data_IF_892498592550
#
_entry.id   IF_892498592550
#
_cell.length_a   1.000
_cell.length_b   1.000
_cell.length_c   1.000
_cell.angle_alpha   90.00
_cell.angle_beta   90.00
_cell.angle_gamma   90.00
#
_symmetry.space_group_name_H-M   'P 1'
#
loop_
_entity.id
_entity.type
_entity.pdbx_description
1 polymer ?
#
# COMPACT_ATOMS: atom_id res chain seq x y z
N UNK A 1 23.02 -20.61 14.98
CA UNK A 1 22.08 -19.62 14.34
C UNK A 1 22.24 -17.85 14.47
N UNK A 2 23.50 -17.72 13.82
CA UNK A 2 23.62 -16.25 14.33
C UNK A 2 22.33 -15.21 13.98
N UNK A 3 22.48 -14.15 14.60
CA UNK A 3 20.98 -13.16 14.51
C UNK A 3 21.58 -11.51 14.94
N UNK A 4 20.72 -10.47 14.69
CA UNK A 4 20.96 -9.49 14.26
C UNK A 4 20.69 -8.99 16.30
N UNK A 5 20.93 -8.65 17.14
CA UNK A 5 20.79 -8.04 18.37
C UNK A 5 20.92 -6.51 18.59
N UNK A 6 21.77 -5.75 18.00
CA UNK A 6 22.11 -4.77 18.20
C UNK A 6 21.89 -3.65 17.01
N UNK A 7 21.46 -2.69 16.57
CA UNK A 7 21.95 -1.47 15.62
C UNK A 7 22.55 -0.44 16.24
N UNK A 8 24.01 0.22 15.45
CA UNK A 8 24.53 1.36 15.83
C UNK A 8 24.47 1.85 15.00
N UNK A 9 23.25 3.19 14.22
CA UNK A 9 23.92 4.52 13.32
C UNK A 9 25.37 5.05 13.98
N UNK A 10 26.18 5.46 12.93
CA UNK A 10 27.31 6.32 13.16
C UNK A 10 27.53 7.13 12.04
N UNK A 11 28.12 7.96 12.39
CA UNK A 11 28.19 9.16 10.97
C UNK A 11 30.17 9.16 11.53
N UNK A 12 30.84 9.74 10.28
CA UNK A 12 32.40 9.76 10.42
C UNK A 12 32.55 11.33 10.55
N UNK A 13 33.06 11.44 11.83
CA UNK A 13 33.35 12.57 12.06
C UNK A 13 35.06 12.69 11.52
N UNK A 14 35.04 13.91 10.28
CA UNK A 14 36.50 14.63 10.02
C UNK A 14 37.19 14.76 10.83
N UNK A 15 36.91 15.53 11.70
CA UNK A 15 38.18 16.20 12.63
C UNK A 15 38.74 15.13 13.20
N UNK A 16 37.86 14.36 13.82
CA UNK A 16 38.51 13.37 14.57
C UNK A 16 39.50 11.62 13.93
N UNK A 17 39.13 12.19 12.48
CA UNK A 17 38.68 10.67 12.18
C UNK A 17 38.26 9.45 12.22
N UNK A 18 37.22 9.64 12.77
CA UNK A 18 36.58 8.19 13.81
C UNK A 18 35.35 8.44 13.30
N UNK A 19 34.30 6.93 13.59
CA UNK A 19 33.33 7.10 13.57
C UNK A 19 32.70 6.73 15.00
N UNK A 20 31.30 7.90 14.73
CA UNK A 20 30.96 8.07 16.03
C UNK A 20 29.49 7.61 16.63
N UNK A 21 29.47 7.34 17.09
CA UNK A 21 27.90 6.43 17.45
C UNK A 21 26.52 7.55 17.99
N UNK A 22 25.75 7.74 17.26
CA UNK A 22 24.73 8.23 17.62
C UNK A 22 23.26 7.51 18.01
N UNK A 23 23.48 6.87 18.51
CA UNK A 23 22.30 6.24 19.51
C UNK A 23 22.85 4.51 19.14
N UNK A 24 22.05 3.55 20.03
CA UNK A 24 21.83 1.98 19.98
C UNK A 24 20.34 1.81 20.45
N UNK A 25 20.38 0.64 19.48
CA UNK A 25 19.31 -0.30 19.36
C UNK A 25 19.50 -1.39 19.56
N UNK A 26 18.86 -1.98 21.11
CA UNK A 26 19.00 -3.53 21.52
C UNK A 26 17.91 -3.94 20.66
N UNK A 27 17.69 -5.21 20.15
CA UNK A 27 16.88 -5.95 19.69
C UNK A 27 16.19 -7.14 20.26
N UNK A 28 14.96 -7.04 20.95
CA UNK A 28 14.57 -8.29 21.46
C UNK A 28 14.36 -8.93 21.30
N UNK A 29 14.68 -10.25 21.08
CA UNK A 29 13.77 -11.63 19.96
C UNK A 29 13.81 -12.70 20.92
N UNK A 30 12.66 -13.35 20.47
CA UNK A 30 12.63 -14.96 20.94
C UNK A 30 12.35 -15.98 19.67
N UNK A 31 12.30 -17.50 19.62
CA UNK A 31 12.05 -18.42 18.94
C UNK A 31 10.73 -18.88 19.47
N UNK A 32 9.42 -18.09 18.68
CA UNK A 32 8.21 -18.50 18.91
C UNK A 32 7.73 -20.06 18.18
N UNK A 33 6.90 -20.54 19.28
CA UNK A 33 6.38 -22.12 19.06
C UNK A 33 5.08 -21.73 18.90
N UNK A 34 4.47 -22.63 17.74
CA UNK A 34 3.32 -23.43 17.01
C UNK A 34 2.51 -24.42 18.64
N UNK A 35 1.43 -23.60 18.79
CA UNK A 35 0.92 -24.35 19.88
C UNK A 35 0.49 -25.92 19.55
N UNK A 36 0.75 -26.31 18.04
CA UNK A 36 0.05 -27.47 17.35
C UNK A 36 1.62 -28.39 16.77
N UNK A 37 2.72 -27.87 17.12
CA UNK A 37 4.06 -28.05 16.64
C UNK A 37 5.21 -28.59 17.84
N UNK A 38 4.84 -29.75 18.48
CA UNK A 38 5.81 -30.25 18.87
C UNK A 38 7.19 -30.42 18.32
N UNK A 39 7.26 -30.30 17.39
CA UNK A 39 8.77 -30.45 16.44
C UNK A 39 9.09 -28.69 15.98
N UNK A 40 8.48 -27.87 16.41
CA UNK A 40 8.64 -26.59 15.67
C UNK A 40 9.61 -26.05 16.06
N UNK A 41 9.78 -26.22 17.09
CA UNK A 41 11.29 -25.67 17.87
C UNK A 41 12.55 -26.01 17.23
N UNK A 42 12.21 -27.32 16.49
CA UNK A 42 13.62 -27.96 16.08
C UNK A 42 13.52 -28.25 14.63
N UNK A 43 12.54 -27.94 13.59
CA UNK A 43 12.44 -28.27 12.62
C UNK A 43 12.08 -26.92 11.83
N UNK A 44 10.83 -26.21 12.30
CA UNK A 44 10.53 -24.69 11.99
C UNK A 44 10.67 -23.43 12.58
N UNK A 45 12.11 -23.10 13.24
CA UNK A 45 11.86 -22.05 14.40
C UNK A 45 11.81 -20.93 13.61
N UNK A 46 10.46 -20.07 13.66
CA UNK A 46 10.24 -18.82 13.76
C UNK A 46 10.99 -17.81 14.78
N UNK A 47 11.93 -16.53 14.07
CA UNK A 47 12.38 -15.82 14.56
C UNK A 47 11.63 -14.37 15.04
N UNK A 48 10.91 -13.73 15.99
CA UNK A 48 10.15 -12.94 16.56
C UNK A 48 10.87 -11.72 16.74
N UNK A 49 10.62 -10.44 16.61
CA UNK A 49 11.62 -9.20 16.97
C UNK A 49 9.79 -8.82 18.23
N UNK A 50 10.08 -9.47 19.60
CA UNK A 50 9.18 -8.75 20.21
C UNK A 50 9.96 -7.40 20.86
N UNK A 51 10.69 -7.13 20.98
CA UNK A 51 11.44 -5.40 21.49
C UNK A 51 12.25 -4.92 20.83
N UNK A 52 12.14 -3.61 20.50
CA UNK A 52 13.32 -2.30 20.53
C UNK A 52 13.55 -1.44 21.42
N UNK A 53 14.51 -1.09 22.18
CA UNK A 53 14.97 -0.53 22.93
C UNK A 53 15.66 0.68 22.62
N UNK A 54 15.99 1.81 22.60
CA UNK A 54 16.26 2.61 22.28
C UNK A 54 17.44 3.30 23.08
N UNK A 55 18.46 3.06 22.85
CA UNK A 55 19.40 3.76 24.30
C UNK A 55 20.23 4.80 23.69
N UNK A 56 21.20 5.76 24.45
CA UNK A 56 21.68 6.84 24.21
C UNK A 56 23.39 6.08 23.37
N UNK A 57 23.96 7.08 22.86
CA UNK A 57 25.38 6.65 22.10
C UNK A 57 26.10 6.03 23.17
N UNK A 58 26.29 6.37 24.04
CA UNK A 58 27.33 5.58 25.19
C UNK A 58 26.46 4.38 25.63
N UNK A 59 25.46 3.93 25.37
CA UNK A 59 24.62 3.03 26.00
C UNK A 59 24.07 2.90 27.23
N UNK A 60 24.33 3.89 28.08
CA UNK A 60 24.63 3.97 29.61
C UNK A 60 22.87 4.31 29.87
N UNK A 61 22.28 5.03 29.12
CA UNK A 61 20.66 5.42 29.17
C UNK A 61 19.72 4.79 27.88
N UNK A 62 18.41 4.20 28.53
CA UNK A 62 17.59 3.57 27.75
C UNK A 62 16.35 4.13 27.75
N UNK A 63 15.35 4.35 27.06
CA UNK A 63 14.08 4.72 26.72
C UNK A 63 13.17 3.60 27.04
N UNK A 64 11.94 3.32 27.79
CA UNK A 64 11.33 1.97 27.54
C UNK A 64 10.96 1.61 25.95
N UNK A 65 11.19 0.11 25.71
CA UNK A 65 11.03 -0.52 24.45
C UNK A 65 9.77 -0.21 24.12
N UNK A 66 9.67 -0.46 23.09
CA UNK A 66 8.98 -0.49 22.15
C UNK A 66 8.39 -1.72 22.21
N UNK A 67 7.06 -2.41 22.81
CA UNK A 67 7.07 -3.88 22.24
C UNK A 67 6.05 -4.26 21.53
N UNK A 68 6.18 -5.55 20.97
CA UNK A 68 5.18 -6.16 19.83
C UNK A 68 4.97 -7.36 19.83
N UNK A 69 3.63 -7.44 20.36
CA UNK A 69 2.82 -8.77 20.60
C UNK A 69 2.81 -9.38 18.99
N UNK A 70 2.08 -10.77 19.16
CA UNK A 70 1.64 -11.75 18.07
C UNK A 70 0.54 -12.63 18.38
N UNK A 71 0.09 -12.93 17.47
CA UNK A 71 -0.91 -14.20 17.29
C UNK A 71 -0.35 -14.73 16.53
N UNK A 72 -0.96 -16.64 16.74
CA UNK A 72 -0.07 -16.81 16.06
C UNK A 72 -1.70 -17.81 14.97
N UNK A 73 -1.02 -16.98 13.60
CA UNK A 73 -2.45 -18.12 12.57
C UNK A 73 -1.96 -18.94 11.82
N UNK A 74 -3.02 -19.94 11.23
CA UNK A 74 -2.63 -21.00 10.45
C UNK A 74 -2.86 -20.45 8.69
N UNK A 75 -1.07 -20.25 8.52
CA UNK A 75 -0.88 -19.78 6.77
C UNK A 75 -1.55 -20.85 5.61
N UNK A 76 -1.06 -22.65 6.03
CA UNK A 76 -1.57 -23.23 5.36
C UNK A 76 -2.78 -23.68 5.38
N UNK A 77 -4.11 -23.91 4.41
CA UNK A 77 -5.12 -23.84 4.30
C UNK A 77 -5.57 -25.71 4.00
N UNK A 78 -4.51 -26.08 2.82
CA UNK A 78 -4.66 -27.69 2.66
C UNK A 78 -4.06 -28.56 3.19
N UNK A 79 -3.75 -28.20 4.52
CA UNK A 79 -2.99 -29.30 5.26
C UNK A 79 -4.46 -29.88 6.53
N UNK A 80 -5.65 -29.58 5.93
CA UNK A 80 -7.02 -30.45 6.22
C UNK A 80 -7.29 -30.03 7.70
N UNK A 81 -8.40 -29.84 8.60
CA UNK A 81 -9.10 -29.89 9.65
C UNK A 81 -9.32 -31.08 9.93
N UNK A 82 -9.92 -31.57 11.45
CA UNK A 82 -10.42 -33.05 11.80
C UNK A 82 -11.84 -32.94 10.96
N UNK A 83 -11.84 -32.21 10.24
CA UNK A 83 -13.58 -32.86 9.39
C UNK A 83 -13.13 -32.72 7.76
N UNK A 84 -12.05 -32.53 7.82
CA UNK A 84 -11.52 -33.16 6.24
C UNK A 84 -10.45 -33.28 5.95
N UNK A 85 -10.10 -34.59 4.75
CA UNK A 85 -9.13 -35.21 4.55
C UNK A 85 -7.87 -34.68 4.29
N UNK A 86 -7.08 -34.70 5.08
CA UNK A 86 -5.86 -34.04 4.51
C UNK A 86 -5.00 -34.22 2.67
N UNK A 87 -4.82 -33.21 2.12
CA UNK A 87 -3.56 -33.78 0.94
C UNK A 87 -2.67 -34.28 1.65
N UNK A 88 -2.46 -35.95 1.06
CA UNK A 88 -1.34 -36.56 1.86
C UNK A 88 -0.19 -36.03 1.77
N UNK A 89 1.07 -35.36 2.21
CA UNK A 89 1.63 -34.85 2.77
C UNK A 89 2.43 -33.18 3.00
N UNK A 90 1.05 -32.68 3.43
CA UNK A 90 0.39 -31.47 3.40
C UNK A 90 1.45 -31.24 5.20
N UNK A 91 2.33 -30.63 5.35
CA UNK A 91 2.56 -30.10 7.19
C UNK A 91 1.56 -28.87 6.86
N UNK A 92 1.51 -28.31 8.17
CA UNK A 92 1.36 -27.60 8.84
C UNK A 92 2.15 -26.12 8.75
N UNK A 93 1.62 -25.46 8.40
CA UNK A 93 2.33 -24.03 8.65
C UNK A 93 1.56 -22.84 9.58
N UNK A 94 2.30 -22.79 10.34
CA UNK A 94 1.96 -21.35 11.17
C UNK A 94 2.65 -20.15 11.60
N UNK A 95 2.40 -19.19 11.12
CA UNK A 95 3.32 -17.96 11.45
C UNK A 95 2.32 -16.52 12.24
N UNK A 96 3.51 -15.86 12.73
CA UNK A 96 2.74 -15.19 13.84
C UNK A 96 2.83 -13.90 13.18
N UNK A 97 1.67 -12.90 13.41
CA UNK A 97 1.24 -11.69 13.03
C UNK A 97 1.12 -10.89 14.28
N UNK A 98 1.18 -9.93 13.84
CA UNK A 98 1.90 -8.60 14.63
C UNK A 98 -0.16 -8.06 15.32
N UNK A 99 0.07 -8.96 16.95
CA UNK A 99 -1.81 -8.46 17.33
C UNK A 99 -1.21 -6.93 17.97
N UNK A 100 -0.24 -6.78 18.64
CA UNK A 100 -0.02 -5.49 19.25
C UNK A 100 1.32 -4.24 19.33
N UNK A 101 0.91 -3.71 19.38
CA UNK A 101 2.43 -2.94 19.69
C UNK A 101 2.22 -1.57 20.70
N UNK A 102 3.19 -1.51 21.73
CA UNK A 102 3.29 -0.69 22.43
C UNK A 102 4.40 0.22 22.67
N UNK A 103 3.89 1.26 22.85
CA UNK A 103 5.14 2.67 22.25
C UNK A 103 5.77 2.55 23.70
N UNK A 104 6.64 3.49 23.50
CA UNK A 104 7.44 3.50 25.08
C UNK A 104 7.12 4.77 26.02
N UNK A 105 6.07 5.25 25.41
CA UNK A 105 5.14 6.85 26.14
C UNK A 105 3.81 5.69 26.73
N UNK A 106 3.32 4.35 26.50
CA UNK A 106 2.23 3.80 27.00
C UNK A 106 1.05 3.78 25.80
N UNK A 107 1.30 4.15 24.72
CA UNK A 107 0.54 3.92 23.63
C UNK A 107 0.39 2.84 23.66
N UNK A 108 -1.07 2.28 23.24
CA UNK A 108 -1.13 0.28 22.79
C UNK A 108 -2.06 0.37 21.16
N UNK A 109 -1.43 0.19 20.22
CA UNK A 109 -2.16 -0.28 18.87
C UNK A 109 -2.83 -1.79 18.98
N UNK A 110 -3.89 -2.67 18.79
CA UNK A 110 -4.15 -3.76 19.01
C UNK A 110 -5.12 -3.70 17.39
N UNK A 111 -4.16 -4.74 16.34
CA UNK A 111 -4.77 -6.04 15.56
C UNK A 111 -5.71 -6.96 15.47
N UNK A 112 -6.75 -7.06 14.98
CA UNK A 112 -7.56 -8.70 14.97
C UNK A 112 -7.82 -9.28 13.43
N UNK A 113 -6.91 -10.13 13.27
CA UNK A 113 -7.09 -10.96 11.70
C UNK A 113 -8.44 -11.24 11.81
N UNK A 114 -8.96 -12.00 10.88
CA UNK A 114 -9.65 -12.76 9.89
C UNK A 114 -9.75 -13.22 8.69
N UNK A 115 -10.66 -13.39 8.14
CA UNK A 115 -10.56 -13.75 6.53
C UNK A 115 -12.39 -13.38 6.49
N UNK A 116 -12.24 -12.52 5.55
CA UNK A 116 -13.63 -11.75 5.17
C UNK A 116 -14.28 -13.33 4.21
N UNK A 117 -13.79 -13.63 3.55
CA UNK A 117 -14.08 -14.40 2.45
C UNK A 117 -13.41 -15.73 3.06
N UNK A 118 -13.99 -17.01 3.58
CA UNK A 118 -13.14 -17.96 3.83
C UNK A 118 -12.26 -19.03 2.64
N UNK A 119 -11.36 -19.38 2.82
CA UNK A 119 -10.73 -19.87 2.28
C UNK A 119 -11.50 -21.51 2.17
N UNK A 120 -11.90 -21.75 1.07
CA UNK A 120 -12.51 -23.31 0.72
C UNK A 120 -10.95 -24.39 1.13
N UNK A 121 -11.37 -25.62 1.37
CA UNK A 121 -10.30 -26.81 1.35
C UNK A 121 -10.63 -27.19 -0.21
N UNK A 122 -10.09 -27.31 -1.14
CA UNK A 122 -10.15 -27.55 -2.67
C UNK A 122 -8.79 -27.90 -3.46
N UNK A 123 -8.85 -29.32 -4.30
CA UNK A 123 -7.62 -29.61 -4.67
C UNK A 123 -7.60 -29.08 -6.58
N UNK A 124 -8.87 -28.28 -6.86
CA UNK A 124 -8.63 -28.00 -8.08
C UNK A 124 -9.91 -26.62 -8.29
N UNK A 125 -10.56 -26.20 -9.61
CA UNK A 125 -11.75 -25.34 -9.83
C UNK A 125 -10.75 -23.48 -9.26
N UNK A 126 -9.75 -23.20 -9.51
CA UNK A 126 -8.94 -22.22 -9.00
C UNK A 126 -9.17 -21.51 -9.98
N UNK A 127 -10.21 -21.08 -11.11
CA UNK A 127 -10.56 -19.68 -11.74
C UNK A 127 -11.64 -19.08 -10.78
N UNK A 128 -10.95 -18.09 -11.05
CA UNK A 128 -11.22 -16.76 -10.55
C UNK A 128 -11.53 -16.93 -9.11
N UNK A 129 -10.96 -17.65 -8.54
CA UNK A 129 -11.30 -17.71 -6.72
C UNK A 129 -12.02 -16.72 -6.11
N UNK A 130 -13.06 -16.39 -5.44
CA UNK A 130 -13.62 -15.08 -4.79
C UNK A 130 -12.76 -15.39 -3.49
N UNK A 131 -12.00 -15.77 -2.94
CA UNK A 131 -11.42 -16.07 -1.44
C UNK A 131 -10.08 -15.04 -0.90
N UNK A 132 -10.10 -15.33 0.11
CA UNK A 132 -9.36 -14.95 0.95
C UNK A 132 -7.53 -15.90 0.57
N UNK A 133 -8.14 -16.29 -0.03
CA UNK A 133 -6.67 -17.60 -0.65
C UNK A 133 -5.21 -16.75 -1.22
N UNK A 134 -4.04 -17.46 -1.24
CA UNK A 134 -3.04 -17.66 -2.29
C UNK A 134 -2.62 -19.11 -2.40
N UNK A 135 -3.12 -18.95 -3.73
CA UNK A 135 -2.62 -20.39 -4.82
C UNK A 135 -1.54 -20.49 -5.10
N UNK A 136 -0.86 -21.27 -5.07
CA UNK A 136 0.78 -21.47 -5.48
C UNK A 136 1.75 -22.75 -6.11
N UNK A 137 1.93 -23.06 -6.99
CA UNK A 137 2.71 -24.56 -7.34
C UNK A 137 3.55 -24.86 -6.14
N UNK A 138 3.31 -25.69 -5.49
CA UNK A 138 3.98 -26.42 -4.74
C UNK A 138 4.99 -28.25 -5.85
N UNK A 139 6.08 -27.56 -5.77
CA UNK A 139 6.94 -28.37 -6.47
C UNK A 139 7.17 -29.87 -5.37
N UNK A 140 6.96 -29.18 -4.12
CA UNK A 140 7.68 -30.78 -3.47
C UNK A 140 6.62 -31.63 -2.69
N UNK A 141 6.97 -33.06 -2.85
CA UNK A 141 5.96 -34.08 -2.92
C UNK A 141 5.33 -34.53 -4.27
N UNK A 142 4.35 -34.99 -3.73
CA UNK A 142 3.65 -34.95 -5.17
C UNK A 142 3.22 -34.21 -6.56
N UNK A 143 3.63 -33.29 -5.89
CA UNK A 143 3.61 -31.89 -7.07
C UNK A 143 1.72 -31.68 -7.20
N UNK A 144 1.70 -30.34 -7.42
CA UNK A 144 0.55 -29.93 -7.37
C UNK A 144 -0.29 -28.25 -6.92
N UNK A 145 -1.08 -27.83 -6.84
CA UNK A 145 -1.37 -26.50 -6.02
C UNK A 145 -1.58 -26.58 -4.98
N UNK A 146 -0.86 -25.50 -3.86
CA UNK A 146 -1.11 -25.41 -2.45
C UNK A 146 -1.68 -24.34 -2.48
N UNK A 147 -2.89 -24.35 -1.01
CA UNK A 147 -4.15 -23.03 -0.77
C UNK A 147 -3.01 -22.57 0.53
N UNK A 148 -3.04 -21.37 0.59
CA UNK A 148 -2.86 -20.18 1.70
C UNK A 148 -3.75 -19.78 2.22
N UNK A 149 -3.92 -19.51 3.22
CA UNK A 149 -5.20 -18.21 4.12
C UNK A 149 -4.62 -16.63 3.40
N UNK A 150 -5.08 -16.05 3.56
CA UNK A 150 -4.69 -14.43 3.81
C UNK A 150 -5.37 -14.21 4.69
N UNK A 151 -4.82 -13.26 6.05
CA UNK A 151 -5.38 -13.10 6.99
C UNK A 151 -5.63 -11.50 6.91
N UNK A 152 -6.88 -10.64 7.26
CA UNK A 152 -6.87 -9.63 6.66
C UNK A 152 -7.34 -8.90 8.28
N UNK A 153 -6.52 -7.79 8.51
CA UNK A 153 -7.29 -6.52 9.58
C UNK A 153 -8.28 -6.58 9.46
N UNK A 154 -9.34 -6.99 10.62
CA UNK A 154 -10.52 -6.75 10.50
C UNK A 154 -10.68 -5.40 11.69
N UNK A 155 -9.99 -5.06 12.43
CA UNK A 155 -9.81 -4.20 13.27
C UNK A 155 -8.97 -3.76 13.99
N UNK A 156 -8.73 -2.17 13.88
CA UNK A 156 -7.56 -1.70 14.38
C UNK A 156 -8.04 -0.96 15.70
N UNK A 157 -7.31 -1.23 16.93
CA UNK A 157 -8.27 -0.27 18.06
C UNK A 157 -7.02 0.28 18.63
N UNK A 158 -6.68 1.78 18.92
CA UNK A 158 -5.64 2.68 19.42
C UNK A 158 -6.17 3.13 21.04
N UNK A 159 -6.11 2.73 21.59
CA UNK A 159 -5.57 3.42 23.14
C UNK A 159 -4.36 4.25 24.17
N UNK A 160 -4.81 4.65 24.45
CA UNK A 160 -3.93 5.68 25.71
C UNK A 160 -4.27 5.27 27.14
N UNK A 161 -3.09 4.64 27.56
CA UNK A 161 -3.06 3.89 29.02
C UNK A 161 -3.34 4.43 30.19
N UNK A 162 -3.07 6.16 29.90
CA UNK A 162 -2.32 7.42 30.97
C UNK A 162 -3.94 7.87 30.76
N UNK A 163 -4.58 8.67 29.63
CA UNK A 163 -5.61 9.31 29.59
C UNK A 163 -6.72 9.01 30.32
N UNK A 164 -7.49 7.71 30.23
CA UNK A 164 -8.61 7.19 30.98
C UNK A 164 -9.33 7.32 29.18
N UNK A 165 -9.24 8.01 28.26
CA UNK A 165 -9.95 7.98 27.19
C UNK A 165 -10.70 6.17 26.45
N UNK A 166 -11.56 5.99 25.91
CA UNK A 166 -11.67 4.98 25.83
C UNK A 166 -11.37 4.10 24.54
N UNK A 167 -10.86 3.66 24.28
CA UNK A 167 -9.83 3.18 22.61
C UNK A 167 -10.51 3.38 21.53
N UNK A 168 -9.92 4.37 20.84
CA UNK A 168 -10.14 4.73 19.12
C UNK A 168 -10.94 3.37 18.40
N UNK A 169 -11.57 2.35 17.78
CA UNK A 169 -10.99 1.65 17.11
C UNK A 169 -12.06 1.82 15.64
N UNK A 170 -11.09 1.41 14.67
CA UNK A 170 -11.78 1.23 13.48
C UNK A 170 -11.90 -0.09 12.69
N UNK A 171 -13.46 -0.21 12.25
CA UNK A 171 -13.43 -1.73 11.93
C UNK A 171 -13.29 -1.67 10.56
N UNK A 172 -12.79 -2.36 9.56
CA UNK A 172 -12.78 -3.08 8.00
C UNK A 172 -13.70 -3.98 7.87
N UNK A 173 -14.56 -3.75 6.71
CA UNK A 173 -14.97 -4.69 5.80
C UNK A 173 -14.25 -4.29 4.46
N UNK A 174 -14.51 -5.87 4.13
CA UNK A 174 -13.82 -6.01 2.68
C UNK A 174 -15.06 -6.19 1.75
N UNK A 175 -14.63 -6.05 0.01
CA UNK A 175 -15.75 -6.77 -0.96
C UNK A 175 -15.38 -8.07 -1.18
N UNK A 176 -15.93 -8.71 -2.08
CA UNK A 176 -15.86 -10.17 -2.12
C UNK A 176 -14.08 -10.00 -3.14
N UNK A 177 -12.88 -10.89 -2.67
CA UNK A 177 -11.89 -10.50 -3.68
C UNK A 177 -12.17 -11.11 -4.59
N UNK A 178 -10.67 -11.30 -5.94
CA UNK A 178 -10.44 -12.09 -7.04
C UNK A 178 -9.36 -12.08 -7.20
N UNK A 179 -9.25 -13.11 -7.87
CA UNK A 179 -7.59 -13.65 -8.15
C UNK A 179 -7.80 -13.12 -10.26
N UNK A 180 -6.74 -12.72 -10.65
CA UNK A 180 -6.77 -12.75 -12.17
C UNK A 180 -5.41 -14.00 -12.47
N UNK A 181 -5.69 -14.72 -13.92
CA UNK A 181 -4.61 -15.54 -14.07
C UNK A 181 -3.09 -15.17 -14.14
N UNK A 182 -2.06 -15.91 -13.72
CA UNK A 182 -0.50 -15.93 -13.85
C UNK A 182 -0.49 -15.79 -15.11
N UNK A 183 -0.27 -13.95 -15.50
CA UNK A 183 0.23 -14.10 -16.84
C UNK A 183 1.68 -13.65 -16.94
N UNK A 184 2.50 -13.72 -15.92
CA UNK A 184 3.83 -13.64 -15.63
C UNK A 184 5.02 -14.77 -16.64
N UNK A 185 5.51 -14.30 -17.33
CA UNK A 185 6.14 -14.81 -18.84
C UNK A 185 7.23 -15.46 -18.02
N UNK A 186 7.57 -15.37 -16.91
CA UNK A 186 8.68 -16.61 -16.35
C UNK A 186 8.28 -17.60 -15.75
N UNK A 187 6.78 -17.49 -15.43
CA UNK A 187 5.86 -18.87 -15.13
C UNK A 187 5.99 -19.81 -15.88
N UNK A 188 6.41 -21.36 -16.18
CA UNK A 188 5.96 -21.89 -16.48
C UNK A 188 4.68 -22.66 -16.95
N UNK A 189 4.04 -22.16 -18.14
CA UNK A 189 3.02 -22.50 -18.41
C UNK A 189 1.87 -23.98 -17.54
N UNK A 190 2.85 -25.07 -16.98
CA UNK A 190 1.92 -26.14 -16.23
C UNK A 190 1.80 -24.94 -14.83
N UNK A 191 2.38 -24.36 -14.12
CA UNK A 191 2.11 -23.95 -13.21
C UNK A 191 1.40 -22.14 -12.68
N UNK A 192 0.64 -21.81 -14.23
CA UNK A 192 0.21 -20.38 -13.89
C UNK A 192 -1.34 -21.05 -13.85
N UNK A 193 -2.19 -20.02 -13.10
CA UNK A 193 -2.97 -20.54 -12.11
C UNK A 193 -3.71 -19.31 -11.94
N UNK A 194 -5.05 -19.37 -11.53
CA UNK A 194 -5.64 -18.01 -10.77
C UNK A 194 -4.91 -17.53 -9.72
N UNK A 195 -3.51 -17.49 -9.24
CA UNK A 195 -2.99 -17.79 -8.18
C UNK A 195 -2.59 -15.82 -7.50
N UNK A 196 -2.56 -14.82 -8.60
CA UNK A 196 -2.34 -13.56 -8.83
C UNK A 196 -3.74 -12.70 -8.35
N UNK A 197 -3.60 -12.21 -6.92
CA UNK A 197 -4.75 -12.15 -6.17
C UNK A 197 -4.69 -10.52 -6.10
N UNK A 198 -6.17 -10.24 -6.98
CA UNK A 198 -6.51 -8.60 -7.17
C UNK A 198 -7.14 -7.79 -5.80
N UNK A 199 -7.39 -8.65 -4.68
CA UNK A 199 -7.70 -8.19 -3.59
C UNK A 199 -9.09 -7.60 -3.87
N UNK A 200 -9.83 -6.61 -2.70
CA UNK A 200 -11.39 -6.28 -2.69
C UNK A 200 -11.08 -5.29 -3.81
N UNK A 201 -12.36 -5.05 -4.26
CA UNK A 201 -12.89 -3.76 -5.08
C UNK A 201 -13.16 -2.91 -4.20
N UNK A 202 -13.26 -2.62 -3.00
CA UNK A 202 -14.08 -1.73 -2.27
C UNK A 202 -13.78 -2.28 -0.68
N UNK A 203 -13.23 -1.36 0.29
CA UNK A 203 -12.67 -1.56 1.70
C UNK A 203 -13.34 -0.46 2.89
N UNK A 204 -14.12 -0.76 3.16
CA UNK A 204 -14.97 0.08 4.36
C UNK A 204 -14.39 0.07 5.76
N UNK A 205 -13.67 1.24 5.83
CA UNK A 205 -13.89 1.75 6.64
C UNK A 205 -14.77 2.08 8.18
N UNK A 206 -14.81 1.71 9.50
CA UNK A 206 -15.95 2.18 10.59
C UNK A 206 -15.62 2.58 11.53
N UNK A 207 -15.34 3.76 11.89
CA UNK A 207 -15.08 4.27 13.11
C UNK A 207 -16.21 3.64 14.31
N UNK A 208 -15.93 4.35 15.36
CA UNK A 208 -16.90 4.04 16.77
C UNK A 208 -18.15 4.46 16.76
N UNK A 209 -18.85 5.55 15.97
CA UNK A 209 -19.43 6.70 15.91
C UNK A 209 -20.20 6.08 14.77
N UNK A 210 -20.05 4.72 13.92
CA UNK A 210 -21.17 4.41 12.85
C UNK A 210 -20.51 5.52 11.43
N UNK A 211 -19.63 6.37 11.49
CA UNK A 211 -18.92 6.68 10.16
C UNK A 211 -18.37 6.32 9.24
N UNK A 212 -18.01 6.10 8.59
CA UNK A 212 -17.47 5.65 7.47
C UNK A 212 -16.99 6.18 5.94
N UNK A 213 -15.18 5.46 5.98
CA UNK A 213 -14.65 5.71 4.62
C UNK A 213 -14.65 4.86 3.73
N UNK A 214 -15.29 4.45 2.53
CA UNK A 214 -14.84 3.61 1.66
C UNK A 214 -13.86 3.99 0.92
N UNK A 215 -13.02 2.84 0.28
CA UNK A 215 -11.83 2.57 -0.63
C UNK A 215 -12.33 1.97 -1.87
N UNK A 216 -12.36 2.53 -2.98
CA UNK A 216 -12.30 1.86 -4.45
C UNK A 216 -10.98 1.55 -4.96
N UNK A 217 -11.12 0.09 -5.15
CA UNK A 217 -9.74 0.26 -6.08
C UNK A 217 -9.99 -0.72 -7.29
N UNK A 218 -8.95 -0.11 -8.29
CA UNK A 218 -9.05 -1.04 -9.98
C UNK A 218 -8.39 -2.67 -9.55
N UNK A 219 -8.46 -3.55 -9.80
CA UNK A 219 -8.17 -4.63 -9.38
C UNK A 219 -7.54 -5.47 -10.98
N UNK A 220 -7.59 -4.58 -11.49
CA UNK A 220 -7.12 -5.06 -13.01
C UNK A 220 -7.20 -5.89 -13.92
N UNK A 221 -8.62 -6.54 -13.92
CA UNK A 221 -9.32 -7.31 -14.35
C UNK A 221 -9.26 -7.20 -16.17
N UNK A 222 -9.02 -6.19 -16.66
CA UNK A 222 -9.70 -6.18 -18.12
C UNK A 222 -8.50 -7.04 -18.67
N UNK A 223 -9.01 -7.29 -19.73
CA UNK A 223 -8.33 -8.69 -20.36
C UNK A 223 -8.08 -10.07 -19.74
N UNK A 224 -8.32 -10.43 -18.48
CA UNK A 224 -7.46 -11.05 -17.94
C UNK A 224 -8.24 -12.41 -18.89
N UNK A 225 -7.88 -14.00 -18.38
CA UNK A 225 -7.55 -15.21 -19.29
C UNK A 225 -8.73 -15.74 -20.34
N UNK A 226 -9.56 -15.77 -19.17
CA UNK A 226 -10.95 -16.20 -19.69
C UNK A 226 -12.33 -14.80 -19.81
N UNK A 227 -11.85 -13.63 -20.02
CA UNK A 227 -12.50 -12.63 -19.85
C UNK A 227 -12.48 -12.34 -21.39
N UNK A 228 -13.78 -12.40 -21.88
CA UNK A 228 -14.24 -11.55 -23.09
C UNK A 228 -14.84 -10.27 -23.66
N UNK A 229 -14.72 -8.99 -24.27
CA UNK A 229 -14.80 -8.11 -23.81
C UNK A 229 -13.62 -7.03 -23.13
N UNK A 230 -14.57 -5.78 -22.47
CA UNK A 230 -13.69 -4.71 -21.67
C UNK A 230 -14.37 -5.26 -20.12
N UNK A 231 -13.94 -5.43 -19.26
CA UNK A 231 -14.13 -5.86 -17.97
C UNK A 231 -13.89 -4.00 -17.22
N UNK A 232 -14.64 -3.57 -16.58
CA UNK A 232 -15.47 -2.12 -15.89
C UNK A 232 -15.36 -2.39 -14.18
N UNK A 233 -14.89 -1.71 -13.65
CA UNK A 233 -15.57 -1.29 -12.60
C UNK A 233 -16.19 -0.10 -12.34
N UNK A 234 -17.14 -0.44 -11.20
CA UNK A 234 -18.26 0.67 -11.08
C UNK A 234 -18.21 2.05 -9.93
N UNK A 235 -18.40 2.95 -10.33
CA UNK A 235 -18.19 3.95 -9.11
C UNK A 235 -19.66 4.24 -8.26
N UNK A 236 -19.57 4.87 -7.42
CA UNK A 236 -20.52 4.70 -6.49
C UNK A 236 -21.46 5.90 -7.45
N UNK A 237 -21.42 6.37 -8.07
CA UNK A 237 -22.38 7.16 -9.08
C UNK A 237 -22.99 6.52 -10.20
N UNK A 238 -22.04 5.25 -10.45
CA UNK A 238 -22.75 4.17 -11.51
C UNK A 238 -21.91 4.51 -13.11
N UNK A 239 -20.79 5.96 -13.00
CA UNK A 239 -19.89 5.73 -13.91
C UNK A 239 -18.80 4.46 -14.08
N UNK A 240 -18.51 4.27 -15.05
CA UNK A 240 -18.22 2.74 -15.53
C UNK A 240 -16.37 3.14 -15.48
N UNK A 241 -15.09 2.69 -15.33
CA UNK A 241 -14.29 2.72 -15.34
C UNK A 241 -13.74 1.49 -15.65
N UNK A 242 -12.51 1.47 -17.00
CA UNK A 242 -12.16 0.39 -18.04
C UNK A 242 -11.32 -0.10 -16.47
N UNK A 243 -11.10 -1.63 -16.05
CA UNK A 243 -10.27 -1.98 -14.84
C UNK A 243 -8.68 -2.39 -15.43
N UNK A 244 -8.00 -1.57 -15.69
CA UNK A 244 -7.05 -1.99 -16.52
C UNK A 244 -5.95 -2.49 -15.66
N UNK A 245 -5.13 -3.56 -16.52
CA UNK A 245 -4.26 -4.13 -15.17
C UNK A 245 -3.35 -3.72 -14.85
N UNK A 246 -2.67 -2.24 -15.41
CA UNK A 246 -1.71 -1.44 -15.28
C UNK A 246 -2.49 -0.41 -14.17
N UNK A 247 -3.51 -0.40 -13.58
CA UNK A 247 -3.88 0.12 -12.77
C UNK A 247 -4.39 -0.73 -11.20
N UNK A 248 -3.98 -1.74 -11.53
CA UNK A 248 -4.22 -2.74 -10.08
C UNK A 248 -3.50 -2.21 -8.99
N UNK A 249 -4.70 -2.40 -8.20
CA UNK A 249 -4.12 -1.52 -6.45
C UNK A 249 -4.52 0.03 -6.24
N UNK A 250 -4.21 0.69 -7.09
CA UNK A 250 -4.14 1.92 -7.60
C UNK A 250 -6.18 2.57 -6.92
N UNK A 251 -6.38 3.40 -5.77
CA UNK A 251 -7.64 3.87 -5.19
C UNK A 251 -8.43 4.95 -6.74
N UNK A 252 -9.23 4.14 -6.80
CA UNK A 252 -10.01 5.24 -7.99
C UNK A 252 -11.05 6.29 -7.13
N UNK A 253 -11.52 6.11 -6.01
CA UNK A 253 -12.66 6.68 -5.50
C UNK A 253 -12.28 6.37 -3.73
N UNK A 254 -12.52 7.28 -3.40
CA UNK A 254 -12.69 7.60 -1.65
C UNK A 254 -14.68 7.99 -1.32
N UNK A 255 -15.06 7.87 -0.58
CA UNK A 255 -15.59 8.37 -0.28
C UNK A 255 -15.99 8.62 1.20
N UNK A 256 -16.22 9.65 2.11
CA UNK A 256 -16.46 9.93 3.66
C UNK A 256 -17.97 9.88 3.68
N UNK A 257 -18.62 9.16 4.58
CA UNK A 257 -19.96 9.25 4.82
C UNK A 257 -20.30 9.21 6.57
N UNK A 258 -21.03 9.53 6.52
CA UNK A 258 -21.85 9.58 8.01
C UNK A 258 -22.22 7.77 8.22
N UNK A 259 -22.92 8.22 9.77
CA UNK A 259 -23.18 6.65 9.90
C UNK A 259 -24.79 6.52 9.59
N UNK A 260 -25.63 7.67 8.91
CA UNK A 260 -26.54 7.53 8.24
C UNK A 260 -26.49 6.70 6.39
N UNK A 261 -24.88 6.95 6.32
CA UNK A 261 -25.01 6.48 5.09
C UNK A 261 -24.48 7.64 4.05
N UNK A 262 -25.12 8.87 4.20
CA UNK A 262 -24.74 10.14 3.74
C UNK A 262 -23.66 10.62 3.52
N UNK A 263 -23.19 10.76 2.26
CA UNK A 263 -21.93 11.31 1.70
C UNK A 263 -21.54 12.77 2.13
N UNK A 264 -20.40 12.34 2.76
CA UNK A 264 -19.87 13.82 2.84
C UNK A 264 -18.89 14.49 2.25
N UNK A 265 -17.88 13.61 1.92
CA UNK A 265 -16.73 13.89 0.87
C UNK A 265 -16.93 12.72 -0.34
N UNK A 266 -16.83 13.15 -1.42
CA UNK A 266 -16.33 12.18 -2.52
C UNK A 266 -15.33 12.63 -3.25
N UNK A 267 -14.31 11.42 -3.18
CA UNK A 267 -12.66 11.82 -4.12
C UNK A 267 -12.98 10.84 -5.16
N UNK A 268 -12.39 11.36 -6.49
CA UNK A 268 -12.18 10.32 -7.71
C UNK A 268 -10.77 10.92 -8.57
N UNK A 269 -10.32 10.07 -8.69
CA UNK A 269 -9.18 9.57 -9.32
C UNK A 269 -9.28 9.73 -11.04
N UNK A 270 -8.13 9.81 -11.46
CA UNK A 270 -8.09 9.48 -13.37
C UNK A 270 -6.35 9.52 -13.09
N UNK A 271 -6.16 8.16 -14.16
CA UNK A 271 -4.83 8.11 -14.21
C UNK A 271 -4.13 8.25 -15.56
N UNK A 272 -3.23 8.54 -16.08
CA UNK A 272 -2.48 8.50 -17.49
C UNK A 272 -1.16 7.61 -17.23
N UNK A 273 -1.16 6.94 -18.46
CA UNK A 273 0.16 5.73 -18.22
C UNK A 273 0.91 6.50 -19.47
N UNK A 274 2.68 5.91 -19.66
CA UNK A 274 3.11 5.79 -20.47
C UNK A 274 3.63 4.02 -20.56
N UNK A 275 3.66 3.46 -21.70
CA UNK A 275 4.83 1.86 -21.85
C UNK A 275 5.97 2.38 -21.96
N UNK A 276 7.27 2.36 -20.75
CA UNK A 276 8.44 2.41 -20.34
C UNK A 276 9.17 1.19 -20.78
N UNK A 277 8.72 0.06 -21.36
CA UNK A 277 9.43 -0.94 -21.59
C UNK A 277 8.56 -2.66 -21.72
N UNK A 278 9.05 -3.33 -22.16
CA UNK A 278 7.74 -4.51 -22.91
C UNK A 278 6.69 -4.02 -23.68
N UNK A 279 5.71 -5.09 -24.15
CA UNK A 279 4.56 -4.73 -24.52
C UNK A 279 3.57 -5.55 -24.26
N UNK A 280 2.42 -5.10 -24.50
CA UNK A 280 1.04 -5.99 -24.03
C UNK A 280 0.80 -6.30 -22.50
N UNK A 281 0.39 -7.67 -21.85
CA UNK A 281 0.71 -7.40 -20.79
C UNK A 281 1.36 -7.25 -19.61
N UNK A 282 2.63 -7.51 -20.26
CA UNK A 282 3.62 -7.77 -19.14
C UNK A 282 4.20 -6.23 -19.99
N UNK A 283 3.78 -5.42 -20.07
CA UNK A 283 4.51 -4.11 -20.29
C UNK A 283 4.95 -3.20 -19.16
N UNK A 284 6.04 -2.61 -19.19
CA UNK A 284 6.23 -2.07 -17.54
C UNK A 284 5.85 -0.55 -17.73
N UNK A 285 5.20 -0.20 -16.92
CA UNK A 285 4.27 0.84 -17.16
C UNK A 285 4.54 2.64 -16.45
N UNK A 286 5.21 3.34 -16.72
CA UNK A 286 4.63 4.98 -15.76
C UNK A 286 3.21 5.08 -15.95
N UNK A 287 2.85 5.53 -14.59
CA UNK A 287 1.44 5.64 -14.23
C UNK A 287 1.31 6.75 -13.33
N UNK A 288 1.24 8.06 -13.67
CA UNK A 288 0.47 8.98 -12.98
C UNK A 288 -0.59 9.28 -13.15
N UNK A 289 -0.85 10.43 -11.79
CA UNK A 289 -2.15 10.95 -11.26
C UNK A 289 -2.56 11.40 -12.39
N UNK A 290 -3.62 11.71 -13.43
CA UNK A 290 -3.71 13.03 -14.48
C UNK A 290 -4.83 13.90 -13.53
N UNK A 291 -5.55 13.64 -13.04
CA UNK A 291 -6.61 14.10 -12.49
C UNK A 291 -7.63 13.71 -10.94
N UNK A 292 -7.61 14.39 -10.20
CA UNK A 292 -8.46 14.11 -9.26
C UNK A 292 -9.48 15.07 -8.76
N UNK A 293 -10.44 14.84 -8.42
CA UNK A 293 -11.77 15.74 -7.86
C UNK A 293 -12.08 15.08 -6.84
N UNK A 294 -12.29 16.49 -5.99
CA UNK A 294 -12.85 16.29 -4.45
C UNK A 294 -14.31 17.12 -4.23
N UNK A 295 -15.33 16.37 -4.30
CA UNK A 295 -16.93 16.92 -3.83
C UNK A 295 -16.95 16.90 -2.67
N UNK A 296 -17.60 18.46 -2.14
CA UNK A 296 -18.13 18.56 -0.47
C UNK A 296 -19.38 18.39 -0.73
N UNK A 297 -19.99 17.45 -0.22
CA UNK A 297 -21.36 17.61 -0.23
C UNK A 297 -21.97 18.49 0.74
N UNK A 298 -23.54 19.00 0.57
CA UNK A 298 -23.80 19.72 1.55
C UNK A 298 -25.27 20.35 0.71
N UNK A 299 -25.57 21.53 1.11
CA UNK A 299 -26.76 22.25 0.36
C UNK A 299 -26.16 22.85 -0.42
N UNK A 300 -24.82 23.45 -1.02
CA UNK A 300 -24.73 24.23 -2.08
C UNK A 300 -23.41 23.16 -2.37
N UNK A 301 -23.26 21.59 -3.00
CA UNK A 301 -22.09 20.91 -3.32
C UNK A 301 -21.20 21.69 -3.44
N UNK A 302 -19.63 21.33 -3.93
CA UNK A 302 -18.59 21.98 -4.12
C UNK A 302 -17.47 21.14 -4.67
N UNK A 303 -17.10 21.48 -6.00
CA UNK A 303 -15.84 20.52 -6.51
C UNK A 303 -14.83 21.00 -6.55
N UNK A 304 -13.92 20.75 -6.40
CA UNK A 304 -12.62 20.60 -6.26
C UNK A 304 -11.55 20.44 -7.20
N UNK A 305 -10.91 20.71 -8.26
CA UNK A 305 -10.09 19.58 -9.15
C UNK A 305 -8.65 19.78 -8.94
N UNK A 306 -7.51 18.82 -9.24
CA UNK A 306 -6.41 18.63 -9.72
C UNK A 306 -5.85 18.19 -10.98
N UNK A 307 -5.44 19.05 -12.19
CA UNK A 307 -5.39 18.07 -13.17
C UNK A 307 -3.62 18.25 -13.41
N UNK A 308 -2.67 17.39 -13.64
CA UNK A 308 -1.73 17.20 -13.80
C UNK A 308 -1.02 17.11 -15.13
N UNK A 309 -0.14 17.47 -16.20
CA UNK A 309 0.42 17.00 -17.28
C UNK A 309 2.18 16.51 -16.78
N UNK A 310 2.18 15.38 -17.66
CA UNK A 310 3.85 15.03 -17.35
C UNK A 310 4.07 15.24 -18.74
N UNK A 311 5.19 16.35 -18.79
CA UNK A 311 5.60 16.67 -20.50
C UNK A 311 7.27 15.75 -21.04
N UNK A 312 7.50 15.16 -19.63
CA UNK A 312 8.99 14.86 -19.66
C UNK A 312 9.41 13.52 -20.20
N UNK A 313 10.13 13.37 -20.54
CA UNK A 313 10.37 12.04 -20.43
C UNK A 313 10.35 10.87 -18.89
N UNK A 314 10.92 11.78 -17.85
CA UNK A 314 10.69 11.18 -16.44
C UNK A 314 9.84 10.98 -15.69
N UNK A 315 8.70 11.44 -16.12
CA UNK A 315 7.12 11.51 -15.32
C UNK A 315 7.44 12.22 -14.45
N UNK A 316 8.03 13.75 -14.46
CA UNK A 316 7.47 14.67 -13.87
C UNK A 316 6.54 15.46 -13.69
N UNK A 317 6.05 16.02 -13.05
CA UNK A 317 4.84 16.89 -13.29
C UNK A 317 5.05 18.33 -13.59
N UNK A 318 4.94 18.47 -15.26
CA UNK A 318 5.53 19.41 -15.36
C UNK A 318 4.79 20.82 -15.96
N UNK A 319 3.18 20.63 -15.44
CA UNK A 319 2.24 21.85 -15.45
C UNK A 319 1.04 21.09 -14.40
N UNK A 320 0.17 21.45 -14.07
CA UNK A 320 -0.20 21.31 -12.55
C UNK A 320 -1.49 22.41 -12.55
N UNK A 321 -2.79 22.44 -13.04
CA UNK A 321 -4.06 23.49 -12.99
C UNK A 321 -4.72 22.75 -11.51
N UNK A 322 -5.10 23.71 -10.68
CA UNK A 322 -5.39 23.81 -9.49
C UNK A 322 -7.16 24.29 -9.63
N UNK A 323 -8.24 23.75 -9.87
CA UNK A 323 -9.24 24.33 -9.60
C UNK A 323 -9.72 24.52 -8.74
N UNK A 324 -10.02 25.67 -7.65
CA UNK A 324 -10.86 26.02 -6.79
C UNK A 324 -12.19 25.53 -6.68
N UNK A 325 -13.11 25.61 -6.98
CA UNK A 325 -14.55 25.25 -7.40
C UNK A 325 -14.77 25.20 -9.17
N UNK A 326 -14.82 23.76 -9.31
CA UNK A 326 -15.18 23.75 -10.88
C UNK A 326 -15.72 24.30 -11.40
N UNK A 327 -17.48 25.04 -11.15
CA UNK A 327 -18.47 26.27 -11.29
C UNK A 327 -18.02 27.28 -11.77
N UNK A 328 -16.67 27.46 -11.00
CA UNK A 328 -15.84 28.58 -11.63
C UNK A 328 -14.90 28.74 -12.30
N UNK A 329 -14.25 29.79 -13.08
CA UNK A 329 -12.58 29.83 -12.83
C UNK A 329 -11.81 30.68 -12.53
N UNK A 330 -12.58 31.49 -11.31
CA UNK A 330 -12.45 32.73 -10.91
C UNK A 330 -11.27 32.47 -10.02
N UNK A 331 -11.42 30.99 -8.86
CA UNK A 331 -9.98 30.63 -8.03
C UNK A 331 -9.10 29.73 -8.72
N UNK A 332 -9.46 29.36 -10.13
CA UNK A 332 -8.38 28.77 -11.09
C UNK A 332 -6.71 29.19 -10.42
N UNK A 333 -6.08 28.35 -10.34
CA UNK A 333 -4.30 28.50 -10.33
C UNK A 333 -3.98 27.74 -11.27
N UNK A 334 -2.77 28.13 -12.14
CA UNK A 334 -2.00 26.75 -12.78
C UNK A 334 -0.53 27.07 -12.21
N UNK A 335 -0.29 26.01 -12.15
CA UNK A 335 1.53 26.11 -11.68
C UNK A 335 2.18 25.30 -12.77
N UNK A 336 3.36 25.97 -13.54
CA UNK A 336 4.36 25.32 -14.41
C UNK A 336 5.60 25.15 -13.37
N UNK A 337 6.26 23.93 -14.29
CA UNK A 337 7.47 23.28 -13.39
C UNK A 337 8.32 23.25 -15.02
N UNK A 338 9.72 23.48 -15.00
CA UNK A 338 10.72 22.99 -15.65
C UNK A 338 11.79 22.30 -14.46
N UNK A 339 12.64 21.13 -15.07
CA UNK A 339 13.66 20.30 -14.42
C UNK A 339 14.76 20.27 -14.93
N UNK A 340 15.76 19.95 -14.08
CA UNK A 340 17.30 20.25 -14.55
C UNK A 340 17.46 18.54 -14.28
N UNK A 341 18.38 18.06 -15.24
CA UNK A 341 18.55 16.43 -15.84
C UNK A 341 20.25 16.49 -15.02
N UNK A 342 20.88 15.66 -14.56
CA UNK A 342 21.94 14.88 -14.24
C UNK A 342 21.56 13.58 -14.87
N UNK A 343 21.45 13.07 -16.06
CA UNK A 343 22.00 11.73 -16.23
C UNK A 343 22.99 10.48 -16.33
N UNK A 344 23.93 11.20 -15.96
CA UNK A 344 25.12 10.73 -15.46
C UNK A 344 25.14 10.40 -13.86
N UNK A 345 24.38 11.18 -12.97
CA UNK A 345 24.72 11.05 -11.24
C UNK A 345 23.18 10.37 -11.07
N UNK A 346 21.81 10.10 -12.39
CA UNK A 346 20.99 9.86 -12.39
C UNK A 346 19.94 10.81 -11.17
N UNK A 347 20.18 11.46 -11.16
CA UNK A 347 18.92 13.14 -10.95
C UNK A 347 17.99 13.19 -11.91
N UNK A 348 16.95 13.13 -11.66
CA UNK A 348 16.11 13.51 -12.62
C UNK A 348 14.74 13.92 -12.49
N UNK A 349 14.89 14.69 -11.07
CA UNK A 349 13.56 15.20 -10.67
C UNK A 349 13.73 16.28 -9.76
N UNK A 350 14.87 16.95 -10.21
CA UNK A 350 15.27 18.71 -9.48
C UNK A 350 14.51 19.82 -10.16
N UNK A 351 14.04 20.34 -9.38
CA UNK A 351 13.14 21.46 -10.05
C UNK A 351 14.46 22.57 -10.67
N UNK A 352 14.09 22.65 -11.80
CA UNK A 352 14.55 24.53 -12.36
C UNK A 352 14.58 25.38 -11.64
N UNK A 353 12.59 25.45 -12.46
CA UNK A 353 11.77 26.32 -11.42
C UNK A 353 10.67 26.32 -11.37
N UNK A 354 9.87 26.76 -10.85
CA UNK A 354 8.25 26.93 -10.61
C UNK A 354 7.60 28.62 -10.84
N UNK A 355 6.55 28.52 -11.21
CA UNK A 355 5.22 29.38 -12.11
C UNK A 355 4.79 29.31 -11.40
N UNK A 356 4.20 30.48 -10.71
CA UNK A 356 2.54 30.30 -9.97
C UNK A 356 2.11 31.30 -11.02
N UNK A 357 0.74 31.03 -11.48
CA UNK A 357 -0.15 31.64 -12.44
C UNK A 357 -1.74 31.88 -12.57
N UNK A 358 -2.15 33.23 -12.29
CA UNK A 358 -3.46 33.34 -12.44
C UNK A 358 -4.25 32.73 -13.07
N UNK A 359 -5.57 32.04 -12.71
CA UNK A 359 -6.25 31.22 -13.43
C UNK A 359 -6.08 29.58 -14.23
N UNK A 360 -6.03 29.60 -15.23
CA UNK A 360 -5.61 28.48 -15.44
C UNK A 360 -4.97 28.64 -17.02
N UNK A 361 -4.80 29.89 -17.98
CA UNK A 361 -3.94 30.30 -18.99
C UNK A 361 -2.67 30.21 -18.29
N UNK A 362 -1.02 30.12 -19.12
CA UNK A 362 0.11 30.47 -18.92
C UNK A 362 0.93 31.15 -19.94
N UNK A 363 2.02 31.53 -19.79
CA UNK A 363 2.84 32.35 -20.97
C UNK A 363 2.02 33.63 -21.04
N UNK A 364 2.66 34.10 -22.12
CA UNK A 364 1.85 35.58 -22.70
C UNK A 364 0.29 35.45 -22.43
N UNK A 365 -0.65 34.55 -22.90
CA UNK A 365 -2.16 34.85 -22.26
C UNK A 365 -2.18 34.36 -20.42
N UNK A 366 -1.46 34.39 -19.61
CA UNK A 366 -1.20 34.38 -18.29
C UNK A 366 -1.03 35.21 -17.54
N UNK A 367 -1.71 35.39 -16.57
CA UNK A 367 -0.69 36.61 -15.34
C UNK A 367 -0.06 35.97 -14.19
N UNK A 368 1.22 36.13 -14.31
CA UNK A 368 2.10 35.14 -13.57
C UNK A 368 2.18 35.83 -12.09
N UNK A 369 1.89 34.97 -10.84
CA UNK A 369 1.62 35.69 -9.65
C UNK A 369 3.19 35.60 -8.70
N UNK A 370 3.92 34.61 -9.19
CA UNK A 370 5.25 34.02 -8.54
C UNK A 370 5.94 33.43 -9.53
N UNK A 371 7.56 33.51 -9.32
CA UNK A 371 8.22 32.57 -9.92
C UNK A 371 9.62 32.35 -8.86
N UNK A 372 9.90 31.30 -9.02
CA UNK A 372 11.19 30.47 -8.04
C UNK A 372 12.16 29.72 -8.99
N UNK A 373 12.89 29.74 -8.90
CA UNK A 373 13.92 29.35 -9.64
C UNK A 373 15.08 28.06 -8.31
N UNK A 374 15.41 27.21 -8.80
CA UNK A 374 16.47 26.45 -7.75
C UNK A 374 17.78 26.55 -8.46
N UNK A 375 18.82 26.74 -7.81
CA UNK A 375 19.93 26.14 -7.75
C UNK A 375 21.02 25.22 -6.79
N UNK A 376 21.40 24.40 -7.62
CA UNK A 376 22.12 22.50 -6.19
C UNK A 376 23.53 22.78 -6.07
N UNK A 377 23.86 22.22 -5.23
CA UNK A 377 25.43 22.01 -5.16
C UNK A 377 26.36 23.30 -5.21
N UNK A 378 26.05 24.59 -4.75
CA UNK A 378 26.42 25.80 -5.00
C UNK A 378 26.83 26.01 -6.56
N UNK A 379 26.02 25.47 -7.37
CA UNK A 379 25.95 25.80 -8.69
C UNK A 379 25.18 27.15 -8.75
N UNK A 380 25.40 27.42 -10.15
CA UNK A 380 24.63 28.84 -10.75
C UNK A 380 23.14 28.41 -10.35
N UNK A 381 22.00 29.19 -10.96
CA UNK A 381 20.48 28.93 -10.57
C UNK A 381 20.53 28.29 -12.37
N UNK A 382 19.73 26.85 -12.24
CA UNK A 382 19.05 26.29 -13.22
C UNK A 382 20.15 25.49 -13.62
N UNK A 383 21.50 25.57 -13.08
CA UNK A 383 22.59 24.33 -13.19
C UNK A 383 22.02 22.95 -12.95
N UNK A 384 22.17 21.41 -13.86
CA UNK A 384 22.44 20.17 -13.48
C UNK A 384 23.22 20.03 -12.47
N UNK A 385 23.05 19.33 -10.75
CA UNK A 385 24.09 19.29 -9.84
C UNK A 385 24.99 17.99 -10.25
#
# INVERSE_FOLDING_TARGET
>A
RKRLDTIQPQYWNTTTSQWVTVAQYALGQEFVKPPNDANGDKNEPKLWLNAITRKSADGTSALPAVQYGYVLQQNRRDNGSAATPMISGASSLTMPRIDRITDPLGGVTTFVYDKSHQCPIVSSGFTRFPYDCFITWNPAGAGGFSIFNKWKVLSVSVSDSFSGHPAQTITYSYSTPINHYDDDPVTPSSQKSWGDFRGSEVVTETDASGAKTEHRFYRGMNGDYTSSGTTYITLSNGDLRVDENWLRGREVETRRLKADNSVLIRSVNWFTWTLTAGSGKTGAYFVGLQKAEQTTAGTTPKTTRIENTYGDSYGNVTRQVLHGNISTTADDRNVERSYVYSTTAYIVDNPQWEKLWAGTASGTAGQELAYTAYAYDNLAVGAAP
#
